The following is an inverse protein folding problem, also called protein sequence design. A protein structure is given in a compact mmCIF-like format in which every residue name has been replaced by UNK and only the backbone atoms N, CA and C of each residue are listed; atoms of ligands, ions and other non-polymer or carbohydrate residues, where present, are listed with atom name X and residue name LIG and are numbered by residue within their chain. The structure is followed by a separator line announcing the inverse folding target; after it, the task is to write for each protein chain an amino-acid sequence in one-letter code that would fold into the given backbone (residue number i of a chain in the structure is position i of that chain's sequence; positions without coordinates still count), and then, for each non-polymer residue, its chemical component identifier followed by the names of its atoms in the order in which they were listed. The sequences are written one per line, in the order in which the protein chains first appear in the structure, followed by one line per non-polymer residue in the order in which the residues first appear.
data_IF_355585199687
#
_entry.id   IF_355585199687
#
_cell.length_a   1.000
_cell.length_b   1.000
_cell.length_c   1.000
_cell.angle_alpha   90.00
_cell.angle_beta   90.00
_cell.angle_gamma   90.00
#
_symmetry.space_group_name_H-M   'P 1'
#
loop_
_entity.id
_entity.type
_entity.pdbx_description
1 polymer ?
#
# COMPACT_ATOMS: atom_id res chain seq x y z
N UNK A 1 10.70 16.81 5.08
CA UNK A 1 11.95 16.31 5.17
C UNK A 1 11.53 15.46 6.71
N UNK A 2 11.85 14.30 6.55
CA UNK A 2 11.52 13.72 8.03
C UNK A 2 13.07 13.78 9.00
N UNK A 3 13.08 14.84 9.98
CA UNK A 3 14.38 14.53 10.93
C UNK A 3 14.31 13.38 12.01
N UNK A 4 15.40 12.32 11.76
CA UNK A 4 15.71 11.83 13.04
C UNK A 4 16.74 11.97 14.40
N UNK A 5 15.98 12.08 15.18
CA UNK A 5 16.65 13.09 16.52
C UNK A 5 17.09 10.95 17.40
N UNK A 6 18.28 11.15 17.58
CA UNK A 6 19.01 9.77 18.38
C UNK A 6 18.82 9.78 19.59
N UNK A 7 18.00 11.07 20.36
CA UNK A 7 17.84 11.49 21.66
C UNK A 7 17.00 11.20 22.43
N UNK A 8 16.06 10.62 21.96
CA UNK A 8 14.43 10.42 22.42
C UNK A 8 13.97 9.46 22.35
N UNK A 9 13.54 8.58 23.19
CA UNK A 9 13.25 7.03 23.02
C UNK A 9 11.79 6.86 22.58
N UNK A 10 10.88 8.21 22.64
CA UNK A 10 9.80 8.39 21.84
C UNK A 10 9.74 9.01 21.03
N UNK A 11 9.69 8.16 19.65
CA UNK A 11 9.79 8.40 18.00
C UNK A 11 8.03 9.65 18.33
N UNK A 12 7.80 10.75 18.37
CA UNK A 12 7.32 11.32 18.22
C UNK A 12 6.94 12.09 16.54
N UNK A 13 6.12 11.52 15.71
CA UNK A 13 6.50 12.17 14.06
C UNK A 13 5.44 13.46 14.53
N UNK A 14 5.96 14.73 14.19
CA UNK A 14 5.06 15.40 14.09
C UNK A 14 4.63 15.79 12.14
N UNK A 15 3.22 14.97 12.74
CA UNK A 15 2.35 15.20 10.82
C UNK A 15 1.79 16.42 11.32
N UNK A 16 2.02 17.54 11.17
CA UNK A 16 0.58 18.42 11.42
C UNK A 16 -0.52 18.00 11.69
N UNK A 17 -1.25 18.29 12.30
CA UNK A 17 -2.94 18.08 12.61
C UNK A 17 -3.66 17.98 11.40
N UNK A 18 -4.06 17.08 10.95
CA UNK A 18 -5.56 17.90 10.47
C UNK A 18 -5.81 17.00 8.56
N UNK A 19 -4.91 16.28 8.23
CA UNK A 19 -5.41 16.19 6.59
C UNK A 19 -5.76 14.14 6.86
N UNK A 20 -7.16 13.73 7.06
CA UNK A 20 -7.23 12.23 6.84
C UNK A 20 -6.81 12.39 5.63
N UNK A 21 -5.31 11.16 5.33
CA UNK A 21 -5.26 10.55 3.87
C UNK A 21 -6.10 9.74 3.87
N UNK A 22 -7.23 10.10 2.96
CA UNK A 22 -8.28 9.38 1.83
C UNK A 22 -8.88 8.13 2.25
N UNK A 23 -10.20 8.45 3.38
CA UNK A 23 -10.91 7.35 3.65
C UNK A 23 -11.21 6.31 2.46
N UNK A 24 -11.20 5.22 2.74
CA UNK A 24 -11.25 3.62 1.67
C UNK A 24 -12.31 4.00 0.98
N UNK A 25 -13.64 4.59 1.44
CA UNK A 25 -14.69 4.70 1.01
C UNK A 25 -14.67 6.03 -0.23
N UNK A 26 -14.42 7.07 0.80
CA UNK A 26 -14.03 8.39 -0.03
C UNK A 26 -13.21 7.51 -1.69
N UNK A 27 -12.03 7.21 -1.39
CA UNK A 27 -10.95 6.69 -2.54
C UNK A 27 -12.05 5.67 -3.54
N UNK A 28 -12.65 5.21 -3.09
CA UNK A 28 -13.29 4.08 -4.05
C UNK A 28 -14.87 4.96 -4.86
N UNK A 29 -15.34 5.97 -4.33
CA UNK A 29 -16.03 6.93 -5.13
C UNK A 29 -15.55 7.83 -5.93
N UNK A 30 -13.93 8.25 -5.54
CA UNK A 30 -13.45 9.12 -6.61
C UNK A 30 -12.99 8.10 -7.57
N UNK A 31 -12.63 6.93 -7.83
CA UNK A 31 -11.99 6.16 -8.57
C UNK A 31 -13.56 6.05 -9.41
N UNK A 32 -14.77 5.80 -8.81
CA UNK A 32 -15.85 5.59 -9.64
C UNK A 32 -15.87 7.13 -10.71
N UNK A 33 -16.15 8.05 -10.34
CA UNK A 33 -15.98 9.37 -10.79
C UNK A 33 -15.46 9.64 -11.59
N UNK A 34 -14.32 8.93 -11.40
CA UNK A 34 -13.09 8.88 -12.72
C UNK A 34 -13.22 8.19 -14.15
N UNK A 35 -13.66 6.71 -13.46
CA UNK A 35 -14.30 6.21 -14.52
C UNK A 35 -15.56 6.72 -15.41
N UNK A 36 -15.97 7.39 -14.57
CA UNK A 36 -17.54 7.97 -15.74
C UNK A 36 -16.70 9.13 -16.62
N UNK A 37 -15.60 9.54 -16.42
CA UNK A 37 -15.01 10.90 -17.13
C UNK A 37 -13.95 10.56 -18.31
N UNK A 38 -13.27 9.33 -17.36
CA UNK A 38 -12.59 8.32 -18.46
C UNK A 38 -12.90 6.97 -18.83
N UNK A 39 -13.50 6.75 -19.45
CA UNK A 39 -14.13 5.19 -19.43
C UNK A 39 -13.52 4.54 -20.08
N UNK A 40 -12.98 4.68 -21.14
CA UNK A 40 -12.07 4.09 -21.87
C UNK A 40 -10.65 3.96 -21.40
N UNK A 41 -9.92 4.69 -20.67
CA UNK A 41 -9.03 4.64 -19.97
C UNK A 41 -8.99 3.75 -18.84
N UNK A 42 -9.73 4.32 -18.45
CA UNK A 42 -10.10 3.28 -16.65
C UNK A 42 -10.55 1.92 -16.86
N UNK A 43 -11.08 1.19 -17.61
CA UNK A 43 -11.44 -0.12 -18.07
C UNK A 43 -9.83 -0.15 -18.61
N UNK A 44 -9.22 0.21 -19.60
CA UNK A 44 -7.77 -0.61 -20.07
C UNK A 44 -7.07 -0.75 -18.98
N UNK A 45 -6.82 0.11 -18.30
CA UNK A 45 -6.31 0.01 -16.30
C UNK A 45 -6.38 -1.14 -15.32
N UNK A 46 -8.16 -1.10 -15.42
CA UNK A 46 -8.58 -2.43 -14.90
C UNK A 46 -8.03 -3.84 -15.40
N UNK A 47 -8.28 -3.47 -16.76
CA UNK A 47 -7.84 -4.71 -17.90
C UNK A 47 -6.87 -5.23 -17.51
N UNK A 48 -5.36 -4.14 -17.75
CA UNK A 48 -4.26 -4.00 -17.64
C UNK A 48 -3.73 -5.10 -16.03
N UNK A 49 -4.48 -4.57 -14.87
CA UNK A 49 -4.39 -4.79 -13.78
C UNK A 49 -4.77 -6.73 -13.59
N UNK A 50 -6.09 -6.96 -14.25
CA UNK A 50 -6.89 -8.11 -14.16
C UNK A 50 -5.77 -9.37 -14.61
N UNK A 51 -5.24 -8.62 -16.28
CA UNK A 51 -4.31 -9.60 -16.61
C UNK A 51 -3.07 -9.65 -16.03
N UNK A 52 -2.29 -8.41 -15.53
CA UNK A 52 -1.52 -9.17 -14.49
C UNK A 52 -1.49 -9.72 -13.40
N UNK A 53 -2.49 -9.71 -12.81
CA UNK A 53 -3.02 -10.55 -11.29
C UNK A 53 -3.24 -12.30 -11.50
N UNK A 54 -3.46 -12.60 -13.06
CA UNK A 54 -3.59 -14.18 -12.87
C UNK A 54 -2.32 -15.12 -12.36
N UNK A 55 -2.49 -16.20 -12.33
CA UNK A 55 -1.98 -17.11 -12.16
C UNK A 55 -0.64 -17.25 -13.16
N UNK A 56 0.82 -17.64 -12.76
CA UNK A 56 1.42 -18.14 -14.03
C UNK A 56 2.46 -18.42 -13.23
N UNK A 57 4.06 -18.47 -13.99
CA UNK A 57 5.27 -18.44 -12.91
C UNK A 57 5.31 -18.20 -11.84
N UNK A 58 4.51 -16.80 -11.48
CA UNK A 58 4.18 -16.18 -9.96
C UNK A 58 2.89 -16.46 -9.80
N UNK A 59 2.79 -16.66 -8.51
CA UNK A 59 1.95 -16.94 -7.95
C UNK A 59 0.62 -15.64 -7.84
N UNK A 60 -0.75 -15.72 -7.78
CA UNK A 60 -1.32 -13.91 -7.70
C UNK A 60 -1.29 -13.78 -6.27
N UNK A 61 -0.81 -14.15 -5.62
CA UNK A 61 -0.21 -14.12 -4.16
C UNK A 61 1.05 -13.15 -4.20
N UNK A 62 2.34 -14.33 -4.76
CA UNK A 62 3.24 -13.59 -5.09
C UNK A 62 3.57 -11.85 -5.36
N UNK A 63 2.27 -12.14 -6.67
CA UNK A 63 2.67 -10.82 -7.16
C UNK A 63 2.04 -9.34 -6.33
N UNK A 64 0.83 -9.83 -5.78
CA UNK A 64 0.45 -8.53 -4.91
C UNK A 64 1.63 -8.69 -3.88
N UNK A 65 2.19 -9.33 -3.22
CA UNK A 65 3.45 -9.07 -2.37
C UNK A 65 4.65 -8.38 -3.04
N UNK A 66 4.70 -8.38 -4.45
CA UNK A 66 5.64 -7.62 -4.77
C UNK A 66 4.68 -6.34 -5.30
N UNK A 67 3.35 -5.94 -5.68
CA UNK A 67 2.43 -4.97 -5.43
C UNK A 67 2.70 -4.35 -4.31
N UNK A 68 2.41 -4.99 -2.78
CA UNK A 68 2.83 -4.13 -1.97
C UNK A 68 4.00 -3.69 -1.54
N UNK A 69 5.02 -4.17 -1.93
CA UNK A 69 6.38 -3.78 -2.08
C UNK A 69 6.70 -2.44 -3.04
N UNK A 70 6.58 -2.61 -4.07
CA UNK A 70 5.97 -1.25 -4.73
C UNK A 70 5.41 -0.11 -4.32
N UNK A 71 3.86 -0.31 -4.12
CA UNK A 71 3.82 0.60 -3.57
C UNK A 71 3.89 1.42 -2.13
N UNK A 72 4.70 0.79 -1.46
CA UNK A 72 5.52 1.28 -0.39
C UNK A 72 6.47 1.94 -0.90
N UNK A 73 7.16 1.84 -1.84
CA UNK A 73 8.53 2.29 -2.17
C UNK A 73 7.90 3.58 -3.01
N UNK A 74 6.84 3.57 -3.46
CA UNK A 74 6.40 5.18 -4.09
C UNK A 74 5.74 5.61 -3.32
N UNK A 75 5.56 5.71 -1.95
CA UNK A 75 4.45 5.83 -1.14
C UNK A 75 2.82 6.04 -1.45
N UNK A 76 2.62 5.36 -2.13
CA UNK A 76 1.10 5.07 -2.53
C UNK A 76 0.11 4.58 -1.39
N UNK A 77 -0.75 4.94 -0.72
CA UNK A 77 -1.16 5.02 0.45
C UNK A 77 -2.36 4.64 -0.17
N UNK A 78 -3.17 4.76 -1.19
CA UNK A 78 -4.32 4.65 -1.94
C UNK A 78 -3.94 2.95 -2.48
N UNK A 79 -2.75 2.71 -2.92
CA UNK A 79 -2.45 1.42 -3.63
C UNK A 79 -1.96 0.52 -2.61
N UNK A 80 -1.92 0.97 -1.45
CA UNK A 80 -1.68 -0.32 0.06
C UNK A 80 -3.02 -0.36 0.27
N UNK A 81 -4.12 0.34 0.24
CA UNK A 81 -5.19 0.38 0.78
C UNK A 81 -5.68 -0.73 -0.13
N UNK A 82 -5.36 -1.01 -1.31
CA UNK A 82 -5.95 -2.22 -2.44
C UNK A 82 -4.89 -3.55 -2.16
N UNK A 83 -3.93 -3.45 -2.33
CA UNK A 83 -3.15 -4.20 -2.34
C UNK A 83 -2.56 -5.09 -1.39
N UNK A 84 -2.59 -4.87 -0.16
CA UNK A 84 -2.64 -5.28 1.15
C UNK A 84 -3.90 -5.95 1.49
N UNK A 85 -4.63 -5.67 1.85
CA UNK A 85 -5.48 -6.58 1.68
C UNK A 85 -6.37 -8.04 0.60
N UNK A 86 -5.58 -7.62 -0.66
CA UNK A 86 -5.90 -8.63 -1.52
C UNK A 86 -4.69 -9.71 -1.11
N UNK A 87 -3.37 -9.08 -0.83
CA UNK A 87 -2.91 -10.67 -0.64
C UNK A 87 -2.79 -10.89 0.34
N UNK A 88 -3.23 -10.87 1.42
CA UNK A 88 -3.94 -11.51 2.69
C UNK A 88 -5.41 -12.16 2.41
N UNK A 89 -6.35 -11.78 1.27
CA UNK A 89 -7.15 -12.71 0.90
C UNK A 89 -6.56 -13.44 0.03
N UNK A 90 -6.01 -13.69 -0.48
CA UNK A 90 -4.82 -14.61 -0.98
C UNK A 90 -4.03 -15.65 -0.36
N UNK A 91 -4.63 -15.56 0.88
CA UNK A 91 -3.81 -16.25 1.83
C UNK A 91 -1.91 -15.57 1.99
N UNK A 92 -1.62 -14.86 2.11
CA UNK A 92 -0.18 -14.09 2.58
C UNK A 92 -0.36 -13.70 3.92
N UNK A 93 0.47 -14.19 4.67
CA UNK A 93 0.63 -13.87 6.11
C UNK A 93 1.16 -12.78 6.80
N UNK A 94 1.29 -12.18 7.77
CA UNK A 94 1.42 -10.83 8.18
C UNK A 94 3.13 -10.57 8.45
N UNK A 95 3.77 -11.90 8.37
CA UNK A 95 5.16 -11.77 7.91
C UNK A 95 5.87 -11.67 6.69
N UNK A 96 5.25 -12.30 5.87
CA UNK A 96 5.36 -12.33 4.35
C UNK A 96 5.41 -10.68 3.77
N UNK A 97 3.91 -10.03 4.02
CA UNK A 97 3.59 -8.75 4.30
C UNK A 97 5.01 -7.78 4.83
N UNK A 98 5.03 -8.47 5.85
CA UNK A 98 6.80 -7.25 6.46
C UNK A 98 7.90 -7.36 5.93
N UNK A 99 7.90 -8.79 5.44
CA UNK A 99 9.19 -9.31 4.59
C UNK A 99 8.95 -8.26 2.98
N UNK A 100 7.82 -8.42 2.46
CA UNK A 100 7.82 -7.42 1.19
C UNK A 100 7.92 -6.00 1.74
N UNK A 101 7.75 -5.11 2.81
CA UNK A 101 8.10 -3.80 2.72
C UNK A 101 9.26 -3.90 3.49
N UNK A 102 9.82 -4.89 3.95
CA UNK A 102 11.57 -4.58 4.33
C UNK A 102 11.95 -4.47 3.02
N UNK A 103 11.82 -5.45 2.11
CA UNK A 103 12.85 -4.88 0.53
C UNK A 103 12.49 -3.23 0.04
N UNK A 104 11.35 -2.97 0.24
CA UNK A 104 10.80 -1.51 0.29
C UNK A 104 11.62 -0.12 1.22
N UNK A 105 11.96 -0.80 2.25
CA UNK A 105 13.12 -0.08 2.94
C UNK A 105 14.30 -0.26 2.46
N UNK A 106 14.92 -1.11 1.89
CA UNK A 106 16.12 -1.42 1.81
C UNK A 106 16.49 0.06 0.52
N UNK A 107 14.94 -0.05 -0.33
CA UNK A 107 15.41 1.10 -1.65
C UNK A 107 15.05 1.80 -1.42
N UNK A 108 13.92 2.06 -0.85
CA UNK A 108 13.50 3.66 -1.14
C UNK A 108 13.83 4.48 0.60
N UNK A 109 14.46 3.53 1.75
CA UNK A 109 15.06 4.14 3.06
C UNK A 109 13.43 4.63 3.98
N UNK A 110 14.17 5.98 4.97
CA UNK A 110 12.76 6.06 5.76
C UNK A 110 12.37 6.44 5.30
N UNK A 111 11.46 7.16 3.91
CA UNK A 111 10.11 7.33 3.46
C UNK A 111 9.61 5.81 3.47
N UNK A 112 9.79 5.46 2.84
CA UNK A 112 9.07 3.49 3.17
C UNK A 112 9.00 3.36 4.71
N UNK A 113 9.78 3.05 5.29
CA UNK A 113 10.06 2.60 6.43
C UNK A 113 8.83 3.65 7.28
N UNK A 114 8.10 4.97 6.79
CA UNK A 114 6.96 5.43 7.43
C UNK A 114 5.73 5.34 6.91
N UNK A 115 6.21 4.91 5.65
CA UNK A 115 4.30 4.47 4.65
C UNK A 115 4.30 2.60 5.56
N UNK A 116 5.51 2.03 5.54
CA UNK A 116 5.03 0.90 6.09
C UNK A 116 4.45 0.69 7.46
N UNK A 117 5.24 1.91 8.53
CA UNK A 117 4.64 2.21 10.00
C UNK A 117 3.38 2.66 10.19
N UNK A 118 2.97 4.06 8.87
CA UNK A 118 1.41 4.46 9.41
C UNK A 118 0.73 3.93 8.65
N UNK A 119 0.84 3.10 7.26
CA UNK A 119 -0.33 2.70 6.81
C UNK A 119 -0.18 1.18 6.59
N UNK A 120 0.96 0.70 6.55
CA UNK A 120 0.61 -0.89 6.37
C UNK A 120 -0.19 -1.67 7.70
N UNK A 121 0.45 -1.19 8.84
CA UNK A 121 0.55 -1.79 9.97
C UNK A 121 -1.13 -1.42 10.42
N UNK A 122 -1.75 -0.30 9.97
CA UNK A 122 -2.56 0.29 10.27
C UNK A 122 -3.69 -0.96 9.19
N UNK A 123 -3.34 -0.97 8.11
CA UNK A 123 -4.35 -2.10 7.69
C UNK A 123 -4.19 -3.05 7.82
N UNK A 124 -3.36 -3.93 8.25
CA UNK A 124 -3.52 -5.43 9.07
C UNK A 124 -3.86 -5.23 10.16
N UNK A 125 -3.66 -4.18 11.00
CA UNK A 125 -4.83 -4.11 12.60
C UNK A 125 -5.89 -3.75 11.91
N UNK A 126 -6.41 -3.20 11.44
CA UNK A 126 -7.99 -3.59 10.69
C UNK A 126 -8.35 -4.66 9.96
N UNK A 127 -7.27 -5.83 9.47
CA UNK A 127 -7.93 -6.98 8.86
C UNK A 127 -7.69 -8.12 10.22
N UNK A 128 -6.87 -7.72 11.14
CA UNK A 128 -7.09 -8.73 12.34
C UNK A 128 -5.69 -9.74 11.88
N UNK A 129 -5.18 -9.25 11.42
CA UNK A 129 -4.27 -10.00 11.13
C UNK A 129 -2.34 -9.98 11.68
#
# INVERSE_FOLDING_TARGET
MIFFDSSNSSYQLVCSEGENLTDKAEMNNRMGEMAEQLPGVMKALMGLHSEVIKDGALSARTKELMMVGIAVALRCEPCLWKHVPEAVNLGATREEVMEAVSTAIVMAGGPAAAYGSLVVLKILEELNV
#
